data_IF_958743905479
#
_entry.id   IF_958743905479
#
_cell.length_a   1.000
_cell.length_b   1.000
_cell.length_c   1.000
_cell.angle_alpha   90.00
_cell.angle_beta   90.00
_cell.angle_gamma   90.00
#
_symmetry.space_group_name_H-M   'P 1'
#
loop_
_entity.id
_entity.type
_entity.pdbx_description
1 polymer ?
#
# COMPACT_ATOMS: atom_id res chain seq x y z
N UNK A 1 8.44 -17.40 -5.56
CA UNK A 1 8.26 -16.71 -6.10
C UNK A 1 8.69 -15.36 -4.96
N UNK A 2 9.42 -14.37 -5.60
CA UNK A 2 9.33 -13.51 -4.41
C UNK A 2 8.59 -12.53 -4.96
N UNK A 3 8.08 -11.59 -3.57
CA UNK A 3 7.08 -10.86 -3.24
C UNK A 3 7.37 -9.78 -4.52
N UNK A 4 8.62 -9.44 -4.59
CA UNK A 4 8.78 -8.25 -5.61
C UNK A 4 8.77 -8.75 -7.01
N UNK A 5 8.71 -9.46 -7.30
CA UNK A 5 8.55 -10.36 -8.79
C UNK A 5 6.97 -9.96 -9.07
N UNK A 6 6.04 -10.36 -8.06
CA UNK A 6 4.98 -10.69 -8.02
C UNK A 6 4.03 -8.87 -8.58
N UNK A 7 5.14 -8.09 -7.64
CA UNK A 7 4.65 -7.00 -7.75
C UNK A 7 4.78 -6.37 -9.18
N UNK A 8 5.98 -6.77 -9.67
CA UNK A 8 6.35 -5.74 -11.01
C UNK A 8 5.32 -7.27 -12.55
N UNK A 9 4.88 -8.28 -12.10
CA UNK A 9 3.64 -8.42 -13.31
C UNK A 9 2.71 -8.04 -13.02
N UNK A 10 2.36 -7.64 -11.90
CA UNK A 10 1.05 -6.86 -11.49
C UNK A 10 0.73 -5.01 -11.73
N UNK A 11 2.10 -4.18 -11.44
CA UNK A 11 2.57 -2.83 -11.89
C UNK A 11 3.61 -2.70 -12.77
N UNK A 12 3.56 -3.15 -13.76
CA UNK A 12 5.07 -3.51 -14.97
C UNK A 12 5.62 -2.34 -15.06
N UNK A 13 4.39 -0.75 -15.07
CA UNK A 13 5.05 0.63 -15.07
C UNK A 13 5.64 1.48 -14.13
N UNK A 14 5.50 0.43 -12.44
CA UNK A 14 6.66 1.09 -11.57
C UNK A 14 7.72 1.11 -12.10
N UNK A 15 8.63 0.73 -12.73
CA UNK A 15 9.95 0.67 -12.53
C UNK A 15 10.11 0.93 -14.57
N UNK A 16 11.32 1.58 -14.34
CA UNK A 16 11.18 2.41 -15.59
C UNK A 16 13.31 0.93 -16.20
N UNK A 17 13.37 0.91 -17.80
CA UNK A 17 14.53 0.29 -17.84
C UNK A 17 15.79 0.18 -17.15
N UNK A 18 16.14 1.30 -16.92
CA UNK A 18 17.59 2.04 -16.16
C UNK A 18 17.02 2.01 -14.28
N UNK A 19 16.19 1.81 -14.23
CA UNK A 19 15.80 2.07 -12.59
C UNK A 19 17.03 0.91 -11.72
N UNK A 20 17.72 1.68 -10.21
CA UNK A 20 18.31 0.45 -9.81
C UNK A 20 17.57 -0.16 -8.88
N UNK A 21 17.71 -1.14 -8.76
CA UNK A 21 16.49 -1.79 -7.28
C UNK A 21 16.89 -2.53 -6.69
N UNK A 22 17.06 -2.48 -5.00
CA UNK A 22 17.66 -2.89 -3.90
C UNK A 22 16.49 -3.61 -3.26
N UNK A 23 16.28 -4.54 -2.78
CA UNK A 23 15.86 -5.29 -1.89
C UNK A 23 16.26 -5.45 -0.78
N UNK A 24 16.27 -5.30 0.37
CA UNK A 24 16.06 -5.67 1.93
C UNK A 24 15.47 -7.27 1.87
N UNK A 25 15.94 -7.71 3.34
CA UNK A 25 15.18 -8.68 4.07
C UNK A 25 14.16 -8.40 4.01
N UNK A 26 13.04 -9.40 4.12
CA UNK A 26 11.85 -9.55 4.62
C UNK A 26 11.56 -9.96 5.96
N UNK A 27 10.40 -8.75 6.36
CA UNK A 27 9.84 -8.93 8.13
C UNK A 27 8.72 -9.25 8.00
N UNK A 28 8.52 -10.27 9.15
CA UNK A 28 6.40 -9.91 9.54
C UNK A 28 6.43 -8.86 10.05
N UNK A 29 5.01 -8.04 9.73
CA UNK A 29 4.55 -7.31 10.29
C UNK A 29 4.84 -5.98 10.23
N UNK A 30 4.59 -4.77 10.75
CA UNK A 30 4.85 -3.54 10.57
C UNK A 30 5.20 -2.92 12.37
N UNK A 31 6.02 -2.11 11.42
CA UNK A 31 6.56 -0.94 13.06
C UNK A 31 5.30 -0.52 13.57
N UNK A 32 4.38 -0.66 14.12
CA UNK A 32 2.76 0.22 14.90
C UNK A 32 3.54 0.40 15.50
N UNK A 33 3.14 1.73 16.20
CA UNK A 33 2.99 2.87 17.51
C UNK A 33 2.16 2.23 18.29
N UNK A 34 1.99 2.43 19.44
CA UNK A 34 0.88 1.79 20.39
C UNK A 34 -0.06 2.73 20.04
N UNK A 35 0.34 4.16 19.78
CA UNK A 35 -1.18 4.66 19.61
C UNK A 35 -2.21 4.57 18.27
N UNK A 36 -0.97 3.93 17.28
CA UNK A 36 -1.79 3.57 16.25
C UNK A 36 -2.49 2.01 16.53
N UNK A 37 -1.52 1.12 17.35
CA UNK A 37 -2.36 -0.15 17.87
C UNK A 37 -3.60 -0.04 18.69
N UNK A 38 -3.88 1.06 19.39
CA UNK A 38 -5.01 1.64 20.21
C UNK A 38 -5.87 2.14 19.77
N UNK A 39 -6.01 2.74 18.57
CA UNK A 39 -6.80 3.31 17.87
C UNK A 39 -7.46 2.91 16.99
N UNK A 40 -6.31 1.79 16.24
CA UNK A 40 -6.73 0.97 14.61
C UNK A 40 -6.63 -0.59 15.13
N UNK A 41 -7.16 -0.68 15.90
CA UNK A 41 -6.76 -2.24 16.76
C UNK A 41 -6.65 -3.19 15.79
N UNK A 42 -8.10 -3.73 14.85
CA UNK A 42 -8.37 -4.46 14.01
C UNK A 42 -7.40 -4.41 12.53
N UNK A 43 -7.33 -3.13 12.00
CA UNK A 43 -6.52 -3.38 11.04
C UNK A 43 -5.04 -3.36 11.38
N UNK A 44 -4.66 -2.94 12.77
CA UNK A 44 -3.57 -3.54 13.45
C UNK A 44 -2.96 -5.32 13.29
N UNK A 45 -3.83 -5.55 13.42
CA UNK A 45 -3.76 -6.94 13.61
C UNK A 45 -3.65 -7.83 12.04
N UNK A 46 -4.60 -7.13 11.35
CA UNK A 46 -4.32 -7.40 10.28
C UNK A 46 -2.59 -6.97 9.19
N UNK A 47 -2.23 -6.15 9.79
CA UNK A 47 -0.75 -5.49 9.14
C UNK A 47 0.32 -5.79 9.96
N UNK A 48 -0.07 -6.73 10.98
CA UNK A 48 1.09 -7.79 11.64
C UNK A 48 1.42 -8.83 10.98
N UNK A 49 -0.45 -9.76 9.97
CA UNK A 49 0.24 -10.41 9.39
C UNK A 49 0.52 -10.28 8.13
N UNK A 50 0.92 -9.19 7.75
CA UNK A 50 1.69 -9.17 6.08
C UNK A 50 3.09 -9.38 6.07
N UNK A 51 3.87 -9.94 5.21
CA UNK A 51 5.02 -9.52 4.58
C UNK A 51 5.82 -8.26 4.26
N UNK A 52 6.72 -7.78 5.03
CA UNK A 52 7.09 -6.41 4.92
C UNK A 52 8.65 -6.30 4.24
N UNK A 53 8.61 -5.91 3.02
CA UNK A 53 9.99 -6.31 2.74
C UNK A 53 10.24 -4.52 1.69
N UNK A 54 12.01 -4.23 2.49
CA UNK A 54 12.47 -2.94 1.89
C UNK A 54 12.87 -3.05 0.41
N UNK A 55 12.49 -1.97 0.09
CA UNK A 55 12.43 -1.73 -1.24
C UNK A 55 13.13 -0.52 -1.43
N UNK A 56 14.49 -0.38 -2.14
CA UNK A 56 14.45 1.18 -2.77
C UNK A 56 14.83 1.23 -4.30
N UNK A 57 14.30 1.89 -4.81
CA UNK A 57 14.22 2.17 -6.59
C UNK A 57 14.52 3.52 -6.71
N UNK A 58 16.18 3.50 -7.57
CA UNK A 58 16.63 4.52 -7.33
C UNK A 58 17.22 5.47 -6.16
N UNK A 59 16.80 6.52 -5.73
CA UNK A 59 16.89 7.49 -4.51
C UNK A 59 15.71 7.34 -3.54
N UNK A 60 14.60 7.00 -4.34
CA UNK A 60 13.35 6.16 -3.25
C UNK A 60 13.36 5.15 -2.40
N UNK A 61 12.88 5.43 -1.27
CA UNK A 61 12.78 3.86 -0.35
C UNK A 61 11.49 3.50 -0.10
N UNK A 62 10.92 2.67 -0.60
CA UNK A 62 9.52 1.85 -0.05
C UNK A 62 9.51 0.58 0.88
N UNK A 63 8.65 0.62 1.39
CA UNK A 63 7.96 -1.08 2.29
C UNK A 63 7.00 -1.42 1.03
N UNK A 64 7.53 -2.84 0.49
CA UNK A 64 6.68 -3.70 -0.19
C UNK A 64 5.71 -4.46 1.02
N UNK A 65 4.72 -4.69 1.03
CA UNK A 65 3.59 -5.13 1.87
C UNK A 65 2.93 -5.80 1.29
N UNK A 66 2.85 -7.42 1.64
CA UNK A 66 1.94 -8.45 1.19
C UNK A 66 1.42 -9.71 1.70
N UNK A 67 0.40 -9.91 1.65
CA UNK A 67 -0.28 -11.30 2.15
C UNK A 67 -0.91 -11.84 1.31
N UNK A 68 -1.38 -12.87 1.86
CA UNK A 68 -2.50 -14.04 1.10
C UNK A 68 -3.54 -13.27 1.44
N UNK A 69 -4.93 -13.39 0.51
CA UNK A 69 -5.75 -13.28 0.24
C UNK A 69 -6.67 -14.65 0.50
N UNK A 70 -8.28 -14.35 1.19
CA UNK A 70 -9.03 -15.52 1.07
C UNK A 70 -9.22 -16.80 0.30
N UNK A 71 -8.63 -16.40 -0.89
CA UNK A 71 -8.56 -17.25 -2.25
C UNK A 71 -7.67 -17.90 -2.18
N UNK A 72 -6.12 -17.57 -1.19
CA UNK A 72 -4.57 -18.15 -1.89
C UNK A 72 -3.64 -17.11 -2.88
N UNK A 73 -4.77 -16.21 -3.32
CA UNK A 73 -4.15 -15.46 -4.13
C UNK A 73 -2.92 -13.92 -3.41
N UNK A 74 -1.78 -14.04 -3.55
CA UNK A 74 -0.41 -12.95 -3.12
C UNK A 74 -1.10 -11.49 -3.54
N UNK A 75 -1.14 -11.03 -2.66
CA UNK A 75 -1.49 -9.19 -3.00
C UNK A 75 -0.93 -8.26 -1.97
N UNK A 76 -1.64 -7.00 -2.09
CA UNK A 76 -0.28 -6.04 -1.42
C UNK A 76 -0.80 -4.61 -2.23
N UNK A 77 0.25 -3.98 -0.80
CA UNK A 77 0.34 -2.50 -1.15
C UNK A 77 2.08 -2.08 -1.35
N UNK A 78 2.47 -1.44 -2.01
CA UNK A 78 3.85 -0.63 -2.24
C UNK A 78 3.69 1.02 -1.49
N UNK A 79 3.73 0.69 -0.37
CA UNK A 79 4.20 2.11 0.96
C UNK A 79 5.48 2.52 0.88
N UNK A 80 5.13 4.03 1.32
CA UNK A 80 6.15 5.02 1.05
C UNK A 80 6.67 4.63 2.73
N UNK A 81 7.85 4.93 3.31
CA UNK A 81 8.36 4.80 4.60
C UNK A 81 7.22 5.61 5.35
N UNK A 82 7.21 4.95 6.86
CA UNK A 82 6.45 5.28 7.67
C UNK A 82 7.31 7.05 8.16
N UNK A 83 6.77 8.53 7.87
CA UNK A 83 7.82 9.45 8.42
C UNK A 83 7.67 9.75 9.68
N UNK A 84 8.65 9.91 10.37
CA UNK A 84 8.85 9.94 12.07
C UNK A 84 8.15 11.23 12.48
N UNK A 85 7.86 12.26 11.62
CA UNK A 85 6.92 12.89 11.82
C UNK A 85 5.97 13.40 11.11
N UNK A 86 4.77 13.63 11.90
CA UNK A 86 3.27 13.68 11.39
C UNK A 86 3.30 14.38 10.34
N UNK A 87 2.52 14.36 8.79
CA UNK A 87 2.21 15.64 8.33
C UNK A 87 1.40 16.50 9.05
N UNK A 88 1.71 18.14 8.76
CA UNK A 88 1.07 19.00 9.49
C UNK A 88 -0.39 19.40 8.70
N UNK A 89 -1.32 19.69 9.14
CA UNK A 89 -2.52 20.16 8.87
C UNK A 89 -3.81 19.12 8.33
N UNK A 90 -3.27 17.71 9.04
CA UNK A 90 -4.13 16.95 9.13
C UNK A 90 -4.97 16.67 10.50
N UNK A 91 -6.13 15.89 10.47
CA UNK A 91 -6.36 15.56 12.06
C UNK A 91 -5.94 14.11 12.45
N UNK A 92 -5.72 14.36 13.81
CA UNK A 92 -5.13 13.80 14.42
C UNK A 92 -5.06 12.39 14.09
N UNK A 93 -6.30 11.61 13.74
CA UNK A 93 -6.80 10.03 12.85
C UNK A 93 -5.11 10.02 12.00
N UNK A 94 -5.71 10.98 10.98
CA UNK A 94 -4.95 10.70 9.65
C UNK A 94 -3.44 10.51 10.05
N UNK A 95 -3.08 11.47 11.07
CA UNK A 95 -1.99 12.05 11.55
C UNK A 95 -0.77 10.39 12.04
N UNK A 96 -2.00 9.70 12.53
CA UNK A 96 -1.44 8.82 13.73
C UNK A 96 -1.55 7.62 12.26
N UNK A 97 -2.43 7.54 11.61
CA UNK A 97 -2.31 5.85 10.24
C UNK A 97 -1.23 6.45 9.52
N UNK A 98 -0.90 7.38 8.82
CA UNK A 98 0.34 7.59 7.72
C UNK A 98 1.53 7.64 8.94
N UNK A 99 1.51 7.61 10.04
CA UNK A 99 2.83 7.15 10.95
C UNK A 99 3.35 5.63 10.56
N UNK A 100 2.37 5.11 10.57
CA UNK A 100 1.83 3.53 10.85
C UNK A 100 2.32 2.60 9.23
N UNK A 101 2.23 3.44 8.42
CA UNK A 101 2.47 2.50 6.76
C UNK A 101 2.81 4.15 5.74
N UNK A 102 3.49 4.84 6.29
CA UNK A 102 3.44 6.04 5.46
C UNK A 102 2.52 6.51 4.32
N UNK A 103 2.01 5.44 3.86
CA UNK A 103 0.67 5.70 2.73
C UNK A 103 0.89 4.90 1.48
N UNK A 104 -0.17 4.72 0.60
CA UNK A 104 0.01 3.48 -0.45
C UNK A 104 0.78 4.53 -1.55
N UNK A 105 1.53 4.01 -2.65
CA UNK A 105 1.70 4.41 -3.90
C UNK A 105 1.17 3.54 -4.55
N UNK A 106 1.44 2.30 -4.89
CA UNK A 106 0.70 1.13 -5.74
C UNK A 106 0.00 0.03 -4.76
N UNK A 107 -1.03 -0.68 -5.74
CA UNK A 107 -1.72 -1.64 -5.41
C UNK A 107 -1.87 -2.72 -6.20
N UNK A 108 -1.34 -4.25 -5.92
CA UNK A 108 -1.03 -4.81 -6.78
C UNK A 108 -1.87 -6.36 -5.90
N UNK A 109 -2.85 -6.77 -7.15
CA UNK A 109 -3.49 -7.97 -7.28
C UNK A 109 -4.93 -7.90 -6.41
N UNK A 110 -5.45 -6.49 -6.13
CA UNK A 110 -5.98 -6.31 -4.83
C UNK A 110 -7.44 -6.64 -6.29
N UNK A 111 -8.61 -6.87 -5.95
CA UNK A 111 -9.88 -7.24 -6.10
C UNK A 111 -10.11 -5.83 -6.96
N UNK A 112 -10.75 -5.97 -8.45
CA UNK A 112 -11.28 -4.80 -9.21
C UNK A 112 -12.69 -3.91 -8.92
N UNK A 113 -13.22 -4.64 -7.75
CA UNK A 113 -14.45 -4.81 -7.56
C UNK A 113 -14.01 -4.09 -6.23
N UNK A 114 -13.08 -3.71 -5.87
CA UNK A 114 -13.16 -2.78 -4.36
C UNK A 114 -13.83 -1.64 -4.62
N UNK A 115 -14.33 -0.87 -3.80
CA UNK A 115 -15.08 0.17 -4.17
C UNK A 115 -14.02 1.54 -3.82
N UNK A 116 -12.85 1.24 -3.90
CA UNK A 116 -12.05 2.51 -4.48
C UNK A 116 -11.87 2.76 -5.79
N UNK A 117 -12.20 2.03 -6.21
CA UNK A 117 -11.97 1.67 -7.71
C UNK A 117 -13.27 1.68 -8.71
N UNK A 118 -14.36 1.84 -7.86
CA UNK A 118 -15.74 2.65 -8.38
C UNK A 118 -15.85 3.82 -8.22
N UNK A 119 -14.83 4.81 -8.16
CA UNK A 119 -14.78 6.47 -8.44
C UNK A 119 -14.04 6.33 -9.68
N UNK A 120 -13.42 5.56 -10.14
CA UNK A 120 -13.00 5.65 -11.81
C UNK A 120 -14.26 5.91 -12.54
N UNK A 121 -15.50 5.07 -12.09
CA UNK A 121 -16.59 5.02 -12.71
C UNK A 121 -17.35 6.02 -12.41
N UNK A 122 -17.72 6.89 -11.58
CA UNK A 122 -18.57 7.65 -10.85
C UNK A 122 -18.51 9.21 -11.64
N UNK A 123 -16.58 8.79 -12.13
CA UNK A 123 -16.45 9.73 -13.03
C UNK A 123 -16.11 10.12 -14.32
N UNK A 124 -17.30 8.89 -14.93
CA UNK A 124 -16.91 9.13 -16.33
C UNK A 124 -18.09 10.07 -16.75
N UNK A 125 -17.82 10.59 -18.40
CA UNK A 125 -18.88 11.06 -18.80
C UNK A 125 -20.10 10.57 -18.97
N UNK A 126 -20.30 9.01 -19.25
CA UNK A 126 -21.57 8.59 -19.53
C UNK A 126 -22.42 8.88 -18.30
N UNK A 127 -22.22 8.59 -16.68
CA UNK A 127 -23.04 8.95 -15.89
C UNK A 127 -23.24 10.33 -16.08
N UNK A 128 -23.20 12.17 -16.45
CA UNK A 128 -23.43 13.04 -16.14
C UNK A 128 -24.30 13.10 -17.60
N UNK A 129 -24.31 12.15 -18.48
CA UNK A 129 -25.64 12.27 -19.48
C UNK A 129 -26.91 11.23 -19.27
N UNK A 130 -26.97 10.92 -18.20
CA UNK A 130 -28.22 10.39 -17.47
C UNK A 130 -29.23 11.41 -16.94
N UNK A 131 -28.82 12.46 -16.77
CA UNK A 131 -29.41 13.34 -15.89
C UNK A 131 -29.97 14.59 -16.56
N UNK A 132 -29.43 14.39 -18.04
CA UNK A 132 -30.61 15.51 -19.31
C UNK A 132 -31.76 15.25 -20.04
#
# INVERSE_FOLDING_TARGET
>A
MIDWDIFLASVPWFIQAKSKILLGESRSGFNLTPDFRRKFSSFSELLDQAEVTRVSVNDSQYELCSWDSAKGHRMGWLCLLPPRIPASGVCDDHAILFTGFGGIVERFNEPEDTWLLNLNDALTVRETSRDG
#
